data_IF_268955436866
#
_entry.id   IF_268955436866
#
_cell.length_a   1.000
_cell.length_b   1.000
_cell.length_c   1.000
_cell.angle_alpha   90.00
_cell.angle_beta   90.00
_cell.angle_gamma   90.00
#
_symmetry.space_group_name_H-M   'P 1'
#
loop_
_entity.id
_entity.type
_entity.pdbx_description
1 polymer ?
#
# COMPACT_ATOMS: atom_id res chain seq x y z
N UNK A 1 39.09 -36.75 27.61
CA UNK A 1 37.78 -37.38 26.57
C UNK A 1 36.91 -36.50 26.73
N UNK A 2 36.91 -35.26 26.03
CA UNK A 2 35.90 -34.32 26.11
C UNK A 2 34.90 -34.71 25.24
N UNK A 3 33.49 -35.11 25.24
CA UNK A 3 32.50 -35.50 24.49
C UNK A 3 32.01 -34.19 23.99
N UNK A 4 31.81 -34.26 22.79
CA UNK A 4 31.22 -33.46 21.89
C UNK A 4 29.60 -33.74 22.47
N UNK A 5 29.35 -31.94 22.78
CA UNK A 5 27.82 -31.49 23.25
C UNK A 5 27.08 -31.37 22.06
N UNK A 6 26.88 -32.26 21.91
CA UNK A 6 25.31 -32.40 20.48
C UNK A 6 23.92 -31.13 21.13
N UNK A 7 24.72 -29.94 20.92
CA UNK A 7 23.42 -29.27 20.69
C UNK A 7 22.08 -29.45 19.44
N UNK A 8 20.91 -30.46 20.44
CA UNK A 8 20.06 -30.45 19.48
C UNK A 8 19.10 -29.00 19.46
N UNK A 9 18.95 -29.14 17.97
CA UNK A 9 18.32 -27.82 17.51
C UNK A 9 16.87 -28.02 18.40
N UNK A 10 16.79 -26.56 18.98
CA UNK A 10 16.01 -26.40 20.15
C UNK A 10 14.20 -26.23 19.71
N UNK A 11 13.24 -27.69 19.58
CA UNK A 11 12.42 -27.65 18.37
C UNK A 11 11.31 -26.38 18.81
N UNK A 12 11.51 -25.87 19.58
CA UNK A 12 10.70 -24.95 20.16
C UNK A 12 11.45 -23.23 19.34
N UNK A 13 12.65 -23.07 18.96
CA UNK A 13 13.39 -22.07 18.36
C UNK A 13 13.21 -22.20 16.95
N UNK A 14 13.03 -23.41 16.29
CA UNK A 14 12.76 -23.29 14.98
C UNK A 14 11.16 -23.42 14.66
N UNK A 15 10.27 -23.56 15.24
CA UNK A 15 8.35 -23.18 15.60
C UNK A 15 8.51 -21.25 15.53
N UNK A 16 9.65 -21.21 16.59
CA UNK A 16 9.43 -19.25 16.44
C UNK A 16 9.93 -18.72 15.32
N UNK A 17 11.08 -19.18 14.91
CA UNK A 17 11.37 -18.64 13.46
C UNK A 17 10.98 -18.91 12.50
N UNK A 18 9.87 -19.75 12.41
CA UNK A 18 8.91 -19.75 11.54
C UNK A 18 7.31 -19.08 11.69
N UNK A 19 7.29 -18.64 12.95
CA UNK A 19 6.01 -17.45 13.12
C UNK A 19 6.41 -16.21 12.51
N UNK A 20 7.93 -15.85 13.06
CA UNK A 20 8.68 -14.56 12.19
C UNK A 20 8.30 -14.12 10.82
N UNK A 21 8.63 -15.30 10.19
CA UNK A 21 8.81 -15.89 8.84
C UNK A 21 7.07 -15.62 8.02
N UNK A 22 6.12 -16.04 8.75
CA UNK A 22 5.32 -15.82 8.39
C UNK A 22 4.57 -14.77 8.43
N UNK A 23 4.63 -13.52 9.92
CA UNK A 23 4.33 -12.34 10.08
C UNK A 23 5.16 -11.56 9.26
N UNK A 24 6.06 -11.90 8.86
CA UNK A 24 6.75 -10.93 7.55
C UNK A 24 5.88 -11.27 6.27
N UNK A 25 5.83 -12.31 5.93
CA UNK A 25 4.87 -12.05 4.73
C UNK A 25 3.44 -11.70 4.73
N UNK A 26 2.83 -11.99 5.99
CA UNK A 26 1.98 -11.34 5.97
C UNK A 26 1.64 -9.73 6.00
N UNK A 27 2.58 -9.24 6.52
CA UNK A 27 3.21 -7.71 6.73
C UNK A 27 3.80 -7.38 5.10
N UNK A 28 4.30 -8.33 4.43
CA UNK A 28 4.41 -7.68 3.08
C UNK A 28 3.67 -7.32 2.08
N UNK A 29 2.44 -8.72 2.57
CA UNK A 29 1.02 -8.72 1.84
C UNK A 29 0.42 -7.78 1.86
N UNK A 30 -0.10 -7.34 3.48
CA UNK A 30 -0.35 -5.64 3.80
C UNK A 30 0.51 -4.70 3.13
N UNK A 31 1.24 -4.55 3.18
CA UNK A 31 1.93 -3.18 2.51
C UNK A 31 1.69 -3.52 1.20
N UNK A 32 1.52 -4.28 0.18
CA UNK A 32 1.49 -4.57 -1.03
C UNK A 32 -0.23 -4.28 -1.45
N UNK A 33 -0.86 -4.93 -0.26
CA UNK A 33 -2.49 -3.97 -0.62
C UNK A 33 -2.90 -3.03 -0.50
N UNK A 34 -2.28 -2.29 0.32
CA UNK A 34 -2.87 -1.01 0.75
C UNK A 34 -1.78 -0.03 -0.44
N UNK A 35 -0.75 -0.17 -0.84
CA UNK A 35 -0.38 0.08 -1.97
C UNK A 35 -0.96 0.68 -2.96
N UNK A 36 -1.44 -0.71 -3.89
CA UNK A 36 -2.01 -1.37 -4.94
C UNK A 36 -3.40 -0.28 -4.53
N UNK A 37 -4.05 -0.10 -3.32
CA UNK A 37 -5.34 0.79 -3.16
C UNK A 37 -5.05 2.31 -3.13
N UNK A 38 -4.09 2.60 -2.61
CA UNK A 38 -3.47 4.12 -2.79
C UNK A 38 -3.23 4.49 -4.55
N UNK A 39 -3.15 3.53 -4.73
CA UNK A 39 -2.19 3.72 -6.42
C UNK A 39 -3.62 3.79 -7.29
N UNK A 40 -4.57 3.13 -6.83
CA UNK A 40 -5.89 2.50 -7.87
C UNK A 40 -6.24 4.06 -7.38
N UNK A 41 -6.77 4.22 -6.12
CA UNK A 41 -7.94 5.76 -5.80
C UNK A 41 -6.65 6.81 -6.01
N UNK A 42 -5.77 7.19 -6.39
CA UNK A 42 -4.63 8.19 -6.67
C UNK A 42 -5.26 8.16 -8.35
N UNK A 43 -5.08 7.43 -8.70
CA UNK A 43 -5.89 7.15 -10.80
C UNK A 43 -6.72 8.13 -10.39
N UNK A 44 -7.83 7.34 -9.68
CA UNK A 44 -9.34 7.78 -9.74
C UNK A 44 -9.27 9.45 -9.78
N UNK A 45 -8.64 9.55 -8.78
CA UNK A 45 -8.52 11.24 -8.29
C UNK A 45 -7.71 11.92 -9.42
N UNK A 46 -6.67 11.58 -9.93
CA UNK A 46 -5.98 12.12 -11.15
C UNK A 46 -6.87 12.38 -12.62
N UNK A 47 -8.06 11.01 -13.04
CA UNK A 47 -8.62 11.15 -13.57
C UNK A 47 -9.42 12.08 -13.94
N UNK A 48 -10.69 12.43 -12.54
CA UNK A 48 -11.69 13.55 -12.36
C UNK A 48 -11.40 14.41 -12.50
N UNK A 49 -10.03 14.81 -11.83
CA UNK A 49 -8.99 16.32 -11.80
C UNK A 49 -9.02 16.69 -13.18
N UNK A 50 -8.27 15.68 -14.51
CA UNK A 50 -8.19 16.07 -15.81
C UNK A 50 -9.63 16.18 -16.55
N UNK A 51 -10.18 15.38 -16.12
CA UNK A 51 -11.92 15.34 -16.95
C UNK A 51 -12.37 16.99 -16.53
N UNK A 52 -12.28 17.61 -15.01
CA UNK A 52 -12.68 18.53 -14.75
C UNK A 52 -11.82 19.89 -15.30
N UNK A 53 -11.09 19.65 -15.91
CA UNK A 53 -9.78 20.88 -15.90
C UNK A 53 -10.15 21.01 -17.66
N UNK A 54 -10.48 19.82 -18.35
CA UNK A 54 -10.63 19.77 -19.24
C UNK A 54 -12.35 20.11 -19.65
N UNK A 55 -13.43 20.08 -19.40
CA UNK A 55 -14.76 20.46 -18.81
C UNK A 55 -14.50 22.18 -18.51
N UNK A 56 -13.80 22.30 -18.33
CA UNK A 56 -13.94 23.89 -17.23
C UNK A 56 -12.99 24.75 -18.63
N UNK A 57 -12.15 23.84 -19.73
CA UNK A 57 -11.58 25.14 -20.43
C UNK A 57 -12.50 24.75 -21.78
N UNK A 58 -13.18 24.22 -21.95
CA UNK A 58 -14.22 23.96 -22.74
C UNK A 58 -15.51 24.65 -22.49
N UNK A 59 -16.00 25.04 -21.55
CA UNK A 59 -17.04 26.08 -20.86
C UNK A 59 -16.41 27.35 -21.44
N UNK A 60 -14.87 27.85 -20.51
CA UNK A 60 -14.42 29.36 -21.26
C UNK A 60 -14.36 29.68 -22.30
N UNK A 61 -13.97 28.31 -23.04
CA UNK A 61 -13.69 29.03 -24.54
C UNK A 61 -15.15 29.35 -25.23
N UNK A 62 -16.14 28.62 -24.67
CA UNK A 62 -17.19 28.93 -25.27
C UNK A 62 -18.02 30.17 -24.64
N UNK A 63 -17.58 30.70 -23.43
CA UNK A 63 -18.16 31.95 -22.92
C UNK A 63 -17.44 33.06 -24.07
N UNK A 64 -16.42 32.87 -24.13
CA UNK A 64 -15.59 34.21 -25.13
C UNK A 64 -16.45 33.71 -26.41
N UNK A 65 -16.69 32.93 -26.80
CA UNK A 65 -17.19 32.40 -28.49
C UNK A 65 -18.58 33.75 -28.53
N UNK A 66 -19.09 33.24 -27.24
CA UNK A 66 -20.70 33.89 -27.09
C UNK A 66 -20.64 35.39 -26.99
N UNK A 67 -19.71 35.46 -26.01
CA UNK A 67 -19.53 37.24 -25.89
C UNK A 67 -19.17 37.96 -27.29
N UNK A 68 -18.54 36.86 -27.97
CA UNK A 68 -17.99 38.08 -29.29
C UNK A 68 -18.97 37.78 -30.15
N UNK A 69 -19.54 36.80 -30.31
CA UNK A 69 -20.51 36.34 -31.52
C UNK A 69 -21.83 36.34 -31.86
N UNK A 70 -22.24 36.62 -30.18
CA UNK A 70 -23.95 36.50 -30.15
C UNK A 70 -24.56 35.44 -30.54
N UNK A 71 -23.97 33.78 -30.50
CA UNK A 71 -24.06 33.29 -30.51
C UNK A 71 -25.16 32.31 -29.22
N UNK A 72 -26.20 32.10 -29.67
CA UNK A 72 -27.09 31.42 -28.71
C UNK A 72 -27.07 30.00 -28.97
N UNK A 73 -26.56 29.32 -29.78
CA UNK A 73 -26.81 27.91 -30.29
C UNK A 73 -26.76 26.82 -29.58
N UNK A 74 -25.57 27.01 -28.98
CA UNK A 74 -24.79 26.14 -28.18
C UNK A 74 -25.22 25.88 -26.34
N UNK A 75 -25.76 26.81 -25.89
CA UNK A 75 -26.80 27.17 -24.67
C UNK A 75 -26.71 25.48 -23.89
N UNK A 76 -27.51 25.13 -24.21
CA UNK A 76 -28.00 23.21 -23.72
C UNK A 76 -26.83 22.44 -23.20
N UNK A 77 -26.07 22.57 -24.55
CA UNK A 77 -24.69 21.38 -24.53
C UNK A 77 -23.99 21.95 -23.81
N UNK A 78 -23.78 23.17 -23.59
CA UNK A 78 -22.71 23.39 -22.48
C UNK A 78 -23.38 23.89 -20.94
N UNK A 79 -24.33 24.12 -20.95
CA UNK A 79 -24.90 23.53 -19.17
C UNK A 79 -24.73 21.93 -18.99
N UNK A 80 -25.19 20.92 -19.72
CA UNK A 80 -24.98 20.06 -19.70
C UNK A 80 -23.75 19.64 -19.12
N UNK A 81 -22.61 20.02 -19.86
CA UNK A 81 -21.27 19.62 -19.40
C UNK A 81 -20.98 20.81 -18.03
N UNK A 82 -21.33 21.67 -17.80
CA UNK A 82 -21.31 22.67 -16.88
C UNK A 82 -22.03 21.56 -15.20
N UNK A 83 -23.24 20.93 -15.75
CA UNK A 83 -24.26 20.55 -14.53
C UNK A 83 -23.05 18.86 -14.39
N UNK A 84 -22.52 18.45 -15.55
CA UNK A 84 -21.81 17.03 -15.38
C UNK A 84 -20.10 17.24 -14.49
N UNK A 85 -19.88 18.35 -14.92
CA UNK A 85 -18.28 19.07 -14.24
C UNK A 85 -18.53 19.73 -12.77
N UNK A 86 -20.09 19.81 -12.46
CA UNK A 86 -20.49 20.37 -11.08
C UNK A 86 -20.61 19.28 -10.34
N UNK A 87 -21.39 18.30 -10.52
CA UNK A 87 -21.49 16.66 -10.08
C UNK A 87 -20.28 15.84 -9.77
N UNK A 88 -19.06 16.03 -10.51
CA UNK A 88 -17.88 15.70 -10.73
C UNK A 88 -17.10 16.54 -9.31
N UNK A 89 -17.19 17.58 -9.57
CA UNK A 89 -16.17 18.49 -8.68
C UNK A 89 -17.18 18.06 -6.94
N UNK A 90 -18.66 18.14 -6.75
CA UNK A 90 -19.03 17.32 -5.80
C UNK A 90 -18.65 15.89 -5.33
N UNK A 91 -18.46 14.94 -6.08
CA UNK A 91 -18.14 13.98 -6.12
C UNK A 91 -16.12 13.62 -5.42
N UNK A 92 -15.63 14.06 -6.05
CA UNK A 92 -14.34 14.75 -5.77
C UNK A 92 -14.24 14.97 -4.30
N UNK A 93 -14.76 16.26 -4.12
CA UNK A 93 -14.71 16.50 -2.50
C UNK A 93 -15.31 15.46 -1.65
N UNK A 94 -16.06 15.10 -1.99
CA UNK A 94 -17.13 14.51 -0.85
C UNK A 94 -16.08 13.14 -0.86
N UNK A 95 -16.05 12.29 -1.39
CA UNK A 95 -14.63 10.93 -1.33
C UNK A 95 -13.29 11.66 -0.92
N UNK A 96 -12.48 12.70 -1.02
CA UNK A 96 -11.48 13.28 -0.35
C UNK A 96 -10.31 11.93 -0.87
N UNK A 97 -10.25 11.62 -2.28
CA UNK A 97 -9.50 10.34 -2.73
C UNK A 97 -7.85 10.74 -2.01
N UNK A 98 -7.16 12.69 -1.98
CA UNK A 98 -6.20 12.58 -1.63
C UNK A 98 -5.69 12.06 -0.36
N UNK A 99 -6.66 12.44 0.84
CA UNK A 99 -6.46 11.81 1.58
C UNK A 99 -6.90 10.55 2.19
N UNK A 100 -7.25 9.64 1.67
CA UNK A 100 -7.79 8.21 1.53
C UNK A 100 -5.60 7.79 1.26
N UNK A 101 -5.64 8.14 0.36
CA UNK A 101 -4.12 7.72 -0.32
C UNK A 101 -3.51 7.52 0.62
N UNK A 102 -3.16 9.04 0.81
CA UNK A 102 -2.21 9.19 2.24
C UNK A 102 -2.39 8.36 3.42
N UNK A 103 -3.32 8.18 3.68
CA UNK A 103 -3.91 7.03 4.49
C UNK A 103 -3.48 5.72 4.39
N UNK A 104 -3.61 5.34 2.99
CA UNK A 104 -3.37 3.59 2.52
C UNK A 104 -1.91 3.66 2.49
N UNK A 105 -0.98 4.57 2.36
CA UNK A 105 0.43 5.04 1.72
C UNK A 105 0.91 4.65 3.44
N UNK A 106 0.27 5.53 4.31
CA UNK A 106 0.81 5.23 5.67
C UNK A 106 0.82 3.64 6.51
N UNK A 107 -0.12 3.62 5.88
CA UNK A 107 -0.34 2.19 6.44
C UNK A 107 0.63 0.97 5.73
N UNK A 108 0.22 1.66 4.65
CA UNK A 108 1.29 0.62 4.09
C UNK A 108 3.12 0.46 4.76
N UNK A 109 3.57 1.75 4.91
CA UNK A 109 4.70 1.91 5.47
C UNK A 109 5.13 1.25 6.79
N UNK A 110 3.77 1.11 7.39
CA UNK A 110 3.69 0.59 9.08
C UNK A 110 3.86 -1.14 8.60
N UNK A 111 3.07 -1.72 8.06
CA UNK A 111 3.45 -2.85 7.40
C UNK A 111 4.97 -3.29 7.13
N UNK A 112 5.48 -1.91 6.24
CA UNK A 112 6.83 -2.42 5.68
C UNK A 112 7.57 -2.29 7.34
N UNK A 113 7.59 -1.35 8.18
CA UNK A 113 8.05 -1.60 9.54
C UNK A 113 8.53 -3.05 9.68
N UNK A 114 7.13 -3.63 9.93
CA UNK A 114 6.76 -4.75 10.59
C UNK A 114 7.96 -5.69 9.74
N UNK A 115 7.43 -6.03 8.42
CA UNK A 115 8.35 -6.97 7.77
C UNK A 115 9.88 -6.62 7.87
N UNK A 116 10.37 -5.20 8.13
CA UNK A 116 11.91 -4.69 8.05
C UNK A 116 12.56 -5.40 9.53
N UNK A 117 11.56 -5.43 10.59
CA UNK A 117 11.82 -5.71 11.79
C UNK A 117 11.90 -7.54 12.05
N UNK A 118 11.48 -7.99 11.32
CA UNK A 118 10.98 -9.44 11.36
C UNK A 118 12.68 -9.50 10.40
N UNK A 119 13.15 -9.61 9.51
CA UNK A 119 13.84 -9.45 8.60
C UNK A 119 15.73 -9.17 9.37
N UNK A 120 15.02 -8.17 9.91
CA UNK A 120 16.42 -8.15 11.52
C UNK A 120 16.54 -9.28 12.39
N UNK A 121 15.71 -9.79 12.64
CA UNK A 121 15.25 -10.74 13.60
C UNK A 121 16.12 -11.65 13.18
N UNK A 122 15.11 -12.29 12.04
CA UNK A 122 15.49 -13.46 11.01
C UNK A 122 17.42 -13.43 11.11
N UNK A 123 18.00 -12.13 10.85
CA UNK A 123 19.58 -12.26 10.90
C UNK A 123 20.01 -12.67 12.04
N UNK A 124 19.43 -11.62 13.24
CA UNK A 124 20.05 -11.96 13.96
C UNK A 124 20.45 -13.03 15.31
N UNK A 125 18.64 -13.83 14.67
CA UNK A 125 18.56 -15.65 15.03
C UNK A 125 20.47 -16.31 14.10
N UNK A 126 20.03 -15.92 12.94
CA UNK A 126 21.04 -16.35 12.13
C UNK A 126 22.49 -16.63 12.58
N UNK A 127 22.72 -15.25 13.00
CA UNK A 127 23.84 -14.76 14.00
C UNK A 127 24.28 -15.42 15.53
N UNK A 128 23.02 -16.39 15.76
CA UNK A 128 23.08 -16.83 17.36
C UNK A 128 23.37 -15.36 18.31
N UNK A 129 22.66 -14.04 18.09
CA UNK A 129 22.76 -12.99 18.89
C UNK A 129 21.96 -13.43 19.76
N UNK A 130 20.52 -14.11 19.25
CA UNK A 130 19.07 -14.02 20.23
C UNK A 130 19.08 -14.98 20.69
N UNK A 131 18.44 -15.08 21.96
CA UNK A 131 18.35 -16.29 23.21
C UNK A 131 16.64 -16.76 22.32
N UNK A 132 16.39 -17.34 22.77
CA UNK A 132 14.75 -18.48 22.82
C UNK A 132 13.90 -17.13 23.09
N UNK A 133 14.09 -16.55 24.47
CA UNK A 133 12.88 -15.69 25.04
C UNK A 133 12.99 -14.55 24.31
N UNK A 134 14.31 -13.62 23.85
CA UNK A 134 14.07 -12.77 23.33
C UNK A 134 13.32 -12.77 21.92
N UNK A 135 13.69 -14.44 21.36
CA UNK A 135 13.14 -13.93 20.02
C UNK A 135 11.67 -14.07 20.10
N UNK A 136 11.28 -14.83 21.18
CA UNK A 136 9.78 -14.82 21.57
C UNK A 136 8.95 -13.23 22.00
N UNK A 137 9.78 -12.66 22.54
CA UNK A 137 9.41 -11.57 22.96
C UNK A 137 9.32 -10.32 22.47
N UNK A 138 10.09 -10.38 21.70
CA UNK A 138 10.06 -9.58 19.82
C UNK A 138 9.27 -10.15 18.89
N UNK A 139 9.16 -11.61 18.99
CA UNK A 139 7.55 -12.18 18.22
C UNK A 139 6.59 -11.43 18.34
N UNK A 140 6.43 -11.31 19.68
CA UNK A 140 5.16 -10.78 20.77
C UNK A 140 4.63 -9.74 20.38
N UNK A 141 5.91 -8.83 20.29
CA UNK A 141 6.07 -7.56 20.16
C UNK A 141 5.70 -7.07 19.19
N UNK A 142 5.67 -7.75 18.13
CA UNK A 142 5.58 -7.25 16.22
C UNK A 142 4.71 -7.84 16.20
N UNK A 143 4.11 -8.86 16.78
CA UNK A 143 2.48 -9.42 16.25
C UNK A 143 1.30 -8.52 17.24
N UNK A 144 1.88 -8.09 18.09
CA UNK A 144 0.84 -6.88 18.76
C UNK A 144 0.61 -5.64 18.03
N UNK A 145 1.54 -4.89 17.33
CA UNK A 145 2.27 -4.22 16.69
C UNK A 145 1.16 -4.93 15.40
N UNK A 146 1.44 -5.38 14.70
CA UNK A 146 0.55 -5.80 13.58
C UNK A 146 -0.89 -5.86 13.87
N UNK A 147 -1.38 -6.26 14.66
CA UNK A 147 -2.78 -6.29 14.90
C UNK A 147 -3.27 -4.97 15.19
N UNK A 148 -2.58 -4.20 15.88
CA UNK A 148 -3.08 -2.70 16.24
C UNK A 148 -3.01 -2.33 14.77
N UNK A 149 -2.13 -2.15 14.16
CA UNK A 149 -2.59 -2.07 12.92
C UNK A 149 -3.43 -2.27 11.76
N UNK A 150 -3.61 -3.59 11.70
CA UNK A 150 -4.90 -4.15 11.31
C UNK A 150 -5.76 -3.73 11.59
N UNK A 151 -6.65 -2.99 13.12
CA UNK A 151 -7.58 -2.87 13.92
C UNK A 151 -8.05 -1.64 13.38
N UNK A 152 -6.82 -0.33 13.48
CA UNK A 152 -6.82 0.65 13.35
C UNK A 152 -6.88 0.88 11.89
N UNK A 153 -6.89 -0.11 11.02
CA UNK A 153 -7.07 -0.16 9.86
C UNK A 153 -8.68 -0.74 9.10
N UNK A 154 -9.33 -1.12 10.02
CA UNK A 154 -10.79 -1.89 9.09
C UNK A 154 -11.38 -0.94 8.59
N UNK A 155 -11.64 0.05 8.82
CA UNK A 155 -12.37 1.22 7.90
C UNK A 155 -11.28 1.82 6.45
N UNK A 156 -10.18 1.07 6.16
CA UNK A 156 -9.74 1.63 4.84
C UNK A 156 -10.46 0.09 4.09
N UNK A 157 -11.11 0.63 3.44
CA UNK A 157 -11.17 -0.47 2.19
C UNK A 157 -10.42 -0.70 1.55
N UNK A 158 -10.05 -1.96 1.28
CA UNK A 158 -9.41 -2.70 0.01
C UNK A 158 -10.16 -3.46 -0.64
N UNK A 159 -10.16 -3.67 -2.38
CA UNK A 159 -10.74 -4.52 -3.04
C UNK A 159 -9.83 -6.11 -3.24
N UNK A 160 -10.85 -6.81 -4.06
CA UNK A 160 -10.17 -7.72 -4.22
C UNK A 160 -9.60 -7.97 -5.29
N UNK A 161 -8.97 -6.72 -6.20
CA UNK A 161 -8.13 -6.79 -7.04
C UNK A 161 -6.89 -6.13 -6.34
N UNK A 162 -7.04 -5.59 -5.53
CA UNK A 162 -6.02 -4.90 -4.39
C UNK A 162 -4.55 -5.99 -4.17
N UNK A 163 -5.44 -6.95 -3.62
CA UNK A 163 -5.12 -8.57 -3.36
C UNK A 163 -4.57 -9.13 -4.41
N UNK A 164 -5.25 -9.11 -5.09
CA UNK A 164 -4.60 -10.70 -6.47
C UNK A 164 -3.64 -9.79 -7.02
N UNK A 165 -3.51 -8.40 -7.17
CA UNK A 165 -2.26 -7.65 -7.65
C UNK A 165 -1.09 -7.69 -6.61
N UNK A 166 -1.41 -7.97 -5.42
CA UNK A 166 -0.37 -8.02 -4.23
C UNK A 166 0.16 -9.15 -4.63
N UNK A 167 -1.01 -10.81 -4.94
CA UNK A 167 -0.57 -11.68 -5.03
C UNK A 167 0.79 -12.21 -6.07
N UNK A 168 0.03 -11.47 -7.34
CA UNK A 168 0.49 -11.52 -8.55
C UNK A 168 2.20 -11.58 -8.22
N UNK A 169 2.23 -9.57 -7.70
CA UNK A 169 3.65 -8.90 -7.67
C UNK A 169 4.49 -10.55 -6.62
N UNK A 170 3.97 -11.16 -6.06
CA UNK A 170 4.94 -12.07 -4.95
C UNK A 170 5.36 -13.30 -6.14
N UNK A 171 4.36 -13.66 -6.87
CA UNK A 171 4.46 -14.59 -7.99
C UNK A 171 5.63 -14.21 -9.10
N UNK A 172 5.49 -12.86 -9.54
CA UNK A 172 6.54 -12.23 -9.97
C UNK A 172 7.67 -12.23 -9.71
N UNK A 173 7.77 -12.21 -8.47
CA UNK A 173 9.25 -12.44 -7.63
C UNK A 173 9.96 -10.51 -7.27
N UNK A 174 8.80 -9.75 -7.34
CA UNK A 174 9.01 -7.98 -7.34
C UNK A 174 9.57 -8.08 -5.38
N UNK A 175 9.80 -8.50 -4.71
CA UNK A 175 10.09 -9.15 -3.46
C UNK A 175 11.46 -9.28 -3.09
N UNK A 176 11.86 -10.37 -4.40
CA UNK A 176 12.67 -10.95 -4.31
C UNK A 176 13.88 -10.13 -4.09
N UNK A 177 14.29 -9.44 -3.54
CA UNK A 177 16.30 -9.08 -3.60
C UNK A 177 17.08 -9.56 -4.16
N UNK A 178 17.63 -10.06 -5.01
CA UNK A 178 18.94 -10.87 -5.63
C UNK A 178 20.28 -10.01 -4.82
N UNK A 179 20.67 -10.58 -3.68
CA UNK A 179 21.77 -9.74 -3.91
C UNK A 179 23.32 -10.40 -4.31
N UNK A 180 22.76 -11.04 -5.64
CA UNK A 180 23.85 -11.56 -6.70
C UNK A 180 24.37 -10.75 -7.82
N UNK A 181 24.26 -9.18 -7.87
CA UNK A 181 24.72 -8.84 -8.41
C UNK A 181 25.99 -7.43 -8.09
N UNK A 182 26.24 -7.51 -6.36
CA UNK A 182 27.61 -7.33 -5.51
C UNK A 182 28.81 -7.99 -5.61
N UNK A 183 28.94 -8.99 -6.35
CA UNK A 183 30.29 -10.10 -6.07
C UNK A 183 30.77 -10.23 -7.01
N UNK A 184 30.80 -9.55 -8.27
CA UNK A 184 31.52 -9.63 -9.15
C UNK A 184 32.01 -8.41 -9.95
N UNK A 185 32.79 -7.52 -9.34
CA UNK A 185 33.53 -6.37 -9.59
C UNK A 185 34.96 -6.51 -8.66
#
# INVERSE_FOLDING_TARGET
MICPRIDFPNMGEEHTIRAVEHLKVDALYGKKKHFNAADRKERYNIVIGVMLIMANAVIASNLIYVIVSDARTFGAVISLIGFIATVLAIVQAFFNYSRTVEQHRMVAIKYLRIAKACSRIEAYHRDGILSAHELRERLDSLAQEYEQITESTACLSTHRKDYENARKGFEDGEERYSLKESSEE
#
